data_IF_130558181676
#
_entry.id   IF_130558181676
#
_cell.length_a   1.000
_cell.length_b   1.000
_cell.length_c   1.000
_cell.angle_alpha   90.00
_cell.angle_beta   90.00
_cell.angle_gamma   90.00
#
_symmetry.space_group_name_H-M   'P 1'
#
loop_
_entity.id
_entity.type
_entity.pdbx_description
1 polymer ?
#
# COMPACT_ATOMS: atom_id res chain seq x y z
N UNK A 1 27.01 0.60 5.36
CA UNK A 1 27.29 1.89 5.20
C UNK A 1 28.49 1.98 4.60
N UNK A 2 29.73 0.42 4.68
CA UNK A 2 30.37 0.60 3.38
C UNK A 2 30.37 0.49 1.90
N UNK A 3 29.11 -0.71 2.14
CA UNK A 3 28.50 -1.09 0.53
C UNK A 3 27.89 0.23 -0.19
N UNK A 4 26.98 0.58 0.08
CA UNK A 4 26.08 1.97 -0.19
C UNK A 4 27.24 2.80 -0.87
N UNK A 5 28.30 3.14 -0.77
CA UNK A 5 29.00 3.64 -0.99
C UNK A 5 30.41 3.57 -2.10
N UNK A 6 30.24 2.17 -2.24
CA UNK A 6 31.19 2.04 -3.01
C UNK A 6 30.49 1.41 -4.49
N UNK A 7 29.06 1.31 -4.65
CA UNK A 7 28.29 1.12 -6.00
C UNK A 7 27.95 2.81 -6.30
N UNK A 8 27.76 3.66 -5.44
CA UNK A 8 27.29 4.91 -5.57
C UNK A 8 28.48 5.58 -6.41
N UNK A 9 29.80 5.30 -6.10
CA UNK A 9 31.46 5.69 -6.48
C UNK A 9 31.66 5.03 -8.01
N UNK A 10 31.33 3.86 -8.68
CA UNK A 10 31.19 3.10 -9.58
C UNK A 10 30.20 4.31 -11.12
N UNK A 11 28.76 4.07 -10.35
CA UNK A 11 28.06 5.06 -11.02
C UNK A 11 27.75 6.01 -10.86
N UNK A 12 28.03 6.68 -10.03
CA UNK A 12 27.98 8.49 -10.17
C UNK A 12 28.92 8.97 -11.41
N UNK A 13 29.94 8.72 -11.97
CA UNK A 13 31.26 8.82 -12.78
C UNK A 13 29.77 8.92 -14.07
N UNK A 14 29.41 7.42 -14.08
CA UNK A 14 28.86 7.39 -15.76
C UNK A 14 27.19 8.71 -15.73
N UNK A 15 26.97 8.35 -14.37
CA UNK A 15 25.48 9.25 -14.26
C UNK A 15 25.47 10.47 -14.40
N UNK A 16 26.70 10.97 -14.16
CA UNK A 16 27.25 12.78 -14.40
C UNK A 16 27.17 12.49 -15.85
N UNK A 17 28.64 11.73 -16.38
CA UNK A 17 28.99 12.17 -18.04
C UNK A 17 27.25 11.86 -18.88
N UNK A 18 27.05 11.34 -18.52
CA UNK A 18 25.41 11.05 -19.58
C UNK A 18 24.42 12.62 -19.20
N UNK A 19 24.16 12.99 -18.18
CA UNK A 19 23.45 13.62 -17.99
C UNK A 19 24.34 15.23 -18.51
N UNK A 20 26.02 15.09 -18.30
CA UNK A 20 26.23 16.16 -18.86
C UNK A 20 26.67 16.08 -20.53
N UNK A 21 26.21 14.74 -21.16
CA UNK A 21 26.22 14.83 -22.73
C UNK A 21 25.06 15.41 -22.95
N UNK A 22 23.88 14.98 -22.19
CA UNK A 22 22.69 15.26 -22.47
C UNK A 22 21.94 17.06 -22.09
N UNK A 23 22.44 17.22 -21.26
CA UNK A 23 22.65 19.28 -21.23
C UNK A 23 23.33 19.64 -22.52
N UNK A 24 24.79 19.70 -23.10
CA UNK A 24 25.04 19.74 -23.65
C UNK A 24 24.94 19.29 -25.14
N UNK A 25 24.06 18.39 -25.05
CA UNK A 25 22.98 18.80 -26.57
C UNK A 25 22.06 19.93 -26.96
N UNK A 26 22.38 20.89 -27.64
CA UNK A 26 21.19 22.10 -28.02
C UNK A 26 19.70 21.57 -28.26
N UNK A 27 19.13 22.70 -27.85
CA UNK A 27 17.72 22.51 -27.07
C UNK A 27 16.53 21.93 -28.28
N UNK A 28 17.20 21.59 -29.38
CA UNK A 28 16.54 21.13 -30.83
C UNK A 28 16.73 19.46 -31.33
N UNK A 29 17.66 18.68 -30.31
CA UNK A 29 17.97 17.61 -30.92
C UNK A 29 17.65 16.37 -29.11
N UNK A 30 16.59 16.28 -28.75
CA UNK A 30 16.77 15.39 -27.56
C UNK A 30 16.50 14.09 -27.93
N UNK A 31 16.49 13.64 -28.80
CA UNK A 31 16.79 11.86 -29.30
C UNK A 31 17.94 11.78 -28.54
N UNK A 32 17.81 10.66 -27.30
CA UNK A 32 18.87 9.88 -26.82
C UNK A 32 19.19 9.04 -27.89
N UNK A 33 20.68 8.47 -27.66
CA UNK A 33 20.50 7.56 -28.81
C UNK A 33 20.51 6.39 -28.58
N UNK A 34 20.36 5.24 -29.01
CA UNK A 34 19.61 3.65 -28.68
C UNK A 34 20.67 3.27 -27.73
N UNK A 35 22.25 3.53 -27.69
CA UNK A 35 22.95 3.20 -27.09
C UNK A 35 22.86 3.88 -25.29
N UNK A 36 22.50 5.26 -25.74
CA UNK A 36 22.63 6.28 -24.35
C UNK A 36 21.30 5.69 -23.36
N UNK A 37 20.19 5.63 -24.53
CA UNK A 37 18.89 5.02 -23.56
C UNK A 37 19.45 3.70 -23.12
N UNK A 38 19.53 2.55 -23.57
CA UNK A 38 20.02 1.25 -22.92
C UNK A 38 21.22 1.32 -21.63
N UNK A 39 22.00 2.14 -21.97
CA UNK A 39 22.87 2.64 -20.84
C UNK A 39 22.04 2.81 -19.63
N UNK A 40 20.81 4.10 -20.11
CA UNK A 40 20.67 4.57 -18.67
C UNK A 40 19.39 3.65 -18.28
N UNK A 41 18.76 2.74 -19.10
CA UNK A 41 18.06 1.63 -18.61
C UNK A 41 18.48 0.65 -17.29
N UNK A 42 19.95 -0.20 -18.05
CA UNK A 42 20.30 -0.80 -17.57
C UNK A 42 21.01 -0.57 -16.36
N UNK A 43 21.34 0.89 -15.88
CA UNK A 43 21.21 1.53 -14.90
C UNK A 43 20.22 1.65 -13.81
N UNK A 44 19.36 2.43 -14.68
CA UNK A 44 17.67 2.48 -13.93
C UNK A 44 17.43 0.93 -13.14
N UNK A 45 17.66 -0.09 -13.80
CA UNK A 45 17.50 -1.46 -13.66
C UNK A 45 18.45 -2.05 -12.71
N UNK A 46 19.75 -1.12 -12.63
CA UNK A 46 20.51 -1.95 -11.15
C UNK A 46 19.93 -1.36 -10.05
N UNK A 47 19.61 0.13 -10.41
CA UNK A 47 19.34 1.02 -8.89
C UNK A 47 18.09 0.89 -8.41
N UNK A 48 17.36 0.27 -9.49
CA UNK A 48 16.03 -0.24 -8.71
C UNK A 48 15.90 -1.43 -7.65
N UNK A 49 16.96 -2.26 -8.35
CA UNK A 49 17.19 -3.87 -7.18
C UNK A 49 18.29 -3.80 -6.72
N UNK A 50 19.12 -2.68 -6.56
CA UNK A 50 19.80 -2.19 -5.13
C UNK A 50 19.30 -1.60 -4.04
N UNK A 51 18.01 -0.61 -4.72
CA UNK A 51 17.27 -0.20 -3.65
C UNK A 51 16.23 -0.97 -3.00
N UNK A 52 15.52 -1.68 -3.94
CA UNK A 52 14.64 -2.97 -3.01
C UNK A 52 15.19 -3.62 -2.67
N UNK A 53 16.58 -4.36 -2.69
CA UNK A 53 17.46 -5.42 -2.19
C UNK A 53 17.40 -4.50 -0.48
N UNK A 54 18.22 -3.18 -0.68
CA UNK A 54 18.19 -2.65 0.52
C UNK A 54 17.76 -2.33 1.52
N UNK A 55 16.39 -1.69 0.49
CA UNK A 55 14.88 -1.73 1.47
C UNK A 55 14.39 -2.99 2.19
N UNK A 56 14.40 -3.76 1.56
CA UNK A 56 13.73 -5.18 1.83
C UNK A 56 14.79 -5.29 3.23
N UNK A 57 15.60 -5.50 3.08
CA UNK A 57 17.26 -5.62 4.09
C UNK A 57 17.11 -4.84 5.65
N UNK A 58 16.03 -3.69 5.45
CA UNK A 58 16.17 -3.20 6.32
C UNK A 58 14.83 -3.59 7.86
N UNK A 59 13.90 -4.75 7.01
CA UNK A 59 13.02 -5.05 7.79
C UNK A 59 13.24 -6.31 8.31
N UNK A 60 12.58 -6.72 9.66
CA UNK A 60 12.38 -8.47 9.64
C UNK A 60 11.72 -8.62 8.99
N UNK A 61 12.44 -9.92 8.17
CA UNK A 61 12.20 -10.72 7.41
C UNK A 61 10.68 -11.77 7.50
N UNK A 62 9.61 -12.34 6.93
CA UNK A 62 8.53 -12.46 6.94
C UNK A 62 8.78 -14.27 7.42
N UNK A 63 8.82 -14.97 8.21
CA UNK A 63 7.35 -14.56 9.18
C UNK A 63 7.30 -13.44 10.14
N UNK A 64 6.71 -12.66 10.81
CA UNK A 64 7.33 -11.79 11.39
C UNK A 64 6.87 -12.57 13.00
N UNK A 65 8.40 -12.15 13.57
CA UNK A 65 8.52 -12.77 15.16
C UNK A 65 6.89 -12.64 15.76
N UNK A 66 6.28 -11.63 16.36
CA UNK A 66 5.25 -11.27 16.88
C UNK A 66 4.44 -11.05 16.15
N UNK A 67 3.01 -11.28 16.81
CA UNK A 67 1.45 -10.82 16.33
C UNK A 67 0.46 -9.70 17.33
N UNK A 68 -0.57 -9.43 17.57
CA UNK A 68 -1.18 -9.02 18.39
C UNK A 68 -1.82 -10.16 19.25
N UNK A 69 -1.87 -11.72 18.97
CA UNK A 69 -2.52 -12.76 19.51
C UNK A 69 -1.69 -12.76 20.89
N UNK A 70 -0.42 -12.98 20.66
CA UNK A 70 0.46 -12.97 22.11
C UNK A 70 1.46 -11.92 22.13
N UNK A 71 1.89 -11.56 23.74
CA UNK A 71 3.23 -10.90 23.69
C UNK A 71 4.52 -11.57 23.11
N UNK A 72 4.48 -12.85 22.82
CA UNK A 72 5.75 -13.85 22.18
C UNK A 72 5.71 -14.62 21.75
N UNK A 73 6.25 -14.68 20.85
CA UNK A 73 6.50 -15.71 19.45
C UNK A 73 6.08 -17.50 20.05
N UNK A 74 5.43 -17.81 19.28
CA UNK A 74 4.62 -19.40 19.46
C UNK A 74 4.30 -19.45 17.94
N UNK A 75 3.80 -20.80 18.35
CA UNK A 75 3.43 -21.53 16.50
C UNK A 75 2.62 -21.03 16.48
N UNK A 76 1.00 -20.72 16.93
CA UNK A 76 0.00 -20.39 17.27
C UNK A 76 -0.18 -18.66 17.06
N UNK A 77 0.76 -17.97 17.21
CA UNK A 77 0.58 -16.67 16.67
C UNK A 77 1.49 -16.09 15.65
N UNK A 78 2.13 -17.56 14.79
CA UNK A 78 2.76 -17.29 13.83
C UNK A 78 1.69 -17.76 12.54
N UNK A 79 1.08 -18.43 12.65
CA UNK A 79 0.22 -19.46 11.94
C UNK A 79 -1.02 -18.82 11.74
N UNK A 80 -1.52 -18.28 12.91
CA UNK A 80 -2.73 -17.36 12.99
C UNK A 80 -2.58 -15.75 12.29
N UNK A 81 -3.55 -16.41 10.93
CA UNK A 81 -3.30 -14.92 10.23
C UNK A 81 -4.76 -14.27 10.26
N UNK A 82 -5.29 -14.46 11.18
CA UNK A 82 -6.97 -13.82 11.87
C UNK A 82 -6.19 -12.38 13.05
N UNK A 83 -4.81 -12.59 13.39
CA UNK A 83 -3.86 -11.07 13.85
C UNK A 83 -3.19 -10.44 13.12
N UNK A 84 -3.06 -9.21 13.21
CA UNK A 84 -1.96 -8.19 12.70
C UNK A 84 -0.81 -8.88 13.00
N UNK A 85 0.43 -8.78 12.74
CA UNK A 85 1.71 -8.80 12.81
C UNK A 85 2.13 -7.77 13.68
N UNK A 86 2.97 -7.58 14.56
CA UNK A 86 3.58 -6.45 14.76
C UNK A 86 5.61 -6.60 15.03
N UNK A 87 5.81 -5.16 14.84
CA UNK A 87 7.54 -5.10 14.97
C UNK A 87 8.14 -5.25 16.30
N UNK A 88 7.06 -4.83 17.16
CA UNK A 88 7.54 -4.40 18.69
C UNK A 88 7.00 -5.46 19.57
N UNK A 89 7.60 -5.66 20.60
CA UNK A 89 6.72 -6.41 21.83
C UNK A 89 5.04 -4.96 22.68
N UNK A 90 4.28 -5.52 22.95
CA UNK A 90 3.48 -4.86 23.54
C UNK A 90 4.08 -3.67 24.65
N UNK A 91 3.21 -2.97 24.87
CA UNK A 91 4.20 -1.83 26.11
C UNK A 91 3.61 -2.21 26.87
N UNK A 92 3.85 -2.12 28.37
CA UNK A 92 3.73 -1.85 29.28
C UNK A 92 2.76 -1.37 29.75
N UNK A 93 1.07 -2.69 30.69
CA UNK A 93 -0.10 -1.54 30.73
C UNK A 93 -0.24 -1.06 31.78
N UNK A 94 0.95 -0.64 32.59
CA UNK A 94 0.90 0.45 33.53
C UNK A 94 1.68 2.18 32.77
N UNK A 95 2.48 1.75 31.75
CA UNK A 95 2.48 2.74 30.91
C UNK A 95 1.28 3.47 29.87
N UNK A 96 0.50 2.71 29.27
CA UNK A 96 -0.77 2.33 28.63
C UNK A 96 -1.80 3.18 29.70
N UNK A 97 -1.69 2.88 30.68
CA UNK A 97 -2.83 3.57 31.79
C UNK A 97 -2.53 4.82 31.85
N UNK A 98 -1.36 5.31 32.09
CA UNK A 98 -0.59 6.70 32.24
C UNK A 98 -1.04 7.45 31.32
N UNK A 99 -0.74 6.99 29.77
CA UNK A 99 -0.71 7.87 28.83
C UNK A 99 -2.49 9.71 28.70
N UNK A 100 -1.98 10.22 28.23
CA UNK A 100 -3.32 11.60 27.89
C UNK A 100 -4.58 10.99 27.82
N UNK A 101 -5.85 11.31 27.99
CA UNK A 101 -7.19 10.78 27.22
C UNK A 101 -6.94 11.20 25.86
N UNK A 102 -7.41 10.63 25.33
CA UNK A 102 -7.78 10.21 23.92
C UNK A 102 -7.69 11.55 22.92
N UNK A 103 -9.14 12.00 23.70
CA UNK A 103 -9.86 13.58 23.01
C UNK A 103 -9.00 14.68 23.31
N UNK A 104 -8.47 14.56 24.60
CA UNK A 104 -7.46 15.79 24.86
C UNK A 104 -6.56 16.12 23.64
N UNK A 105 -5.70 14.78 23.47
CA UNK A 105 -4.98 14.82 22.09
C UNK A 105 -5.24 15.20 21.08
N UNK A 106 -6.50 14.42 20.65
CA UNK A 106 -7.05 14.55 19.53
C UNK A 106 -7.33 16.67 19.05
N UNK A 107 -8.26 17.11 20.30
CA UNK A 107 -8.54 18.52 20.37
C UNK A 107 -7.42 18.85 20.25
N UNK A 108 -5.98 19.11 20.52
CA UNK A 108 -5.20 19.97 20.97
C UNK A 108 -4.11 19.97 19.50
N UNK A 109 -3.89 18.26 19.33
CA UNK A 109 -2.66 18.30 17.92
C UNK A 109 -3.50 17.90 17.01
N UNK A 110 -4.62 17.29 16.88
CA UNK A 110 -4.91 16.65 15.23
C UNK A 110 -5.87 17.75 15.00
N UNK A 111 -7.20 18.19 15.71
CA UNK A 111 -7.98 19.01 14.86
C UNK A 111 -7.73 20.10 14.21
N UNK A 112 -8.12 20.42 12.98
CA UNK A 112 -7.42 21.56 12.24
C UNK A 112 -8.57 22.79 12.60
N UNK A 113 -7.42 24.08 13.06
CA UNK A 113 -8.38 24.70 13.44
C UNK A 113 -8.78 25.94 12.51
N UNK A 114 -9.67 26.59 12.92
CA UNK A 114 -10.54 27.68 12.02
C UNK A 114 -10.51 27.11 10.22
N UNK A 115 -10.38 25.61 10.14
CA UNK A 115 -10.73 25.42 8.81
C UNK A 115 -9.68 25.01 7.71
N UNK A 116 -8.53 25.87 8.51
CA UNK A 116 -7.10 26.25 7.72
C UNK A 116 -6.55 24.65 7.64
N UNK A 117 -6.68 24.16 6.21
CA UNK A 117 -5.63 22.55 6.22
C UNK A 117 -4.50 23.07 5.56
N UNK A 118 -3.14 22.84 5.58
CA UNK A 118 -2.23 22.82 4.84
C UNK A 118 -2.21 21.61 3.27
N UNK A 119 -2.74 22.18 2.37
CA UNK A 119 -2.91 21.78 1.05
C UNK A 119 -1.19 21.42 0.63
N UNK A 120 -1.31 20.48 -0.20
CA UNK A 120 -0.23 19.54 -0.75
C UNK A 120 -0.18 20.39 -2.20
N UNK A 121 1.17 20.89 -2.71
CA UNK A 121 0.93 22.05 -3.98
C UNK A 121 1.28 20.83 -4.80
N UNK A 122 1.64 19.47 -4.52
CA UNK A 122 2.00 18.85 -5.96
C UNK A 122 0.87 17.34 -5.66
N UNK A 123 0.26 17.53 -5.13
CA UNK A 123 -0.93 16.54 -4.54
C UNK A 123 -2.43 16.83 -5.36
N UNK A 124 -2.83 15.98 -6.08
CA UNK A 124 -4.60 16.11 -6.28
C UNK A 124 -5.28 15.44 -5.36
N UNK A 125 -6.85 15.36 -5.71
CA UNK A 125 -7.65 14.55 -4.84
C UNK A 125 -7.48 12.82 -5.36
N UNK A 126 -7.17 12.82 -6.53
CA UNK A 126 -6.78 12.05 -6.95
C UNK A 126 -5.92 10.48 -6.50
N UNK A 127 -4.97 11.02 -5.63
CA UNK A 127 -4.00 10.71 -5.01
C UNK A 127 -4.50 10.12 -3.30
N UNK A 128 -5.20 11.08 -3.19
CA UNK A 128 -6.07 10.52 -1.53
C UNK A 128 -6.92 9.53 -1.65
N UNK A 129 -7.40 9.38 -2.93
CA UNK A 129 -9.13 8.45 -3.32
C UNK A 129 -8.02 7.11 -3.37
N UNK A 130 -7.12 7.44 -4.28
CA UNK A 130 -6.58 6.09 -4.70
C UNK A 130 -5.80 5.35 -3.94
N UNK A 131 -4.96 6.30 -3.06
CA UNK A 131 -4.35 5.81 -1.82
C UNK A 131 -5.25 5.00 -0.74
N UNK A 132 -6.55 5.85 -0.93
CA UNK A 132 -7.30 4.80 0.14
C UNK A 132 -7.75 3.51 -0.34
N UNK A 133 -8.45 3.94 -1.66
CA UNK A 133 -8.54 2.40 -2.19
C UNK A 133 -8.00 1.02 -2.45
N UNK A 134 -6.43 1.44 -2.37
CA UNK A 134 -5.38 0.17 -1.98
C UNK A 134 -5.29 0.31 -0.82
N UNK A 135 -5.14 0.91 -0.13
CA UNK A 135 -4.78 0.54 1.27
C UNK A 135 -6.46 -0.12 2.37
N UNK A 136 -7.47 -0.01 1.39
CA UNK A 136 -8.19 -0.92 1.94
C UNK A 136 -8.23 -2.05 1.49
N UNK A 137 -7.69 -2.42 0.21
CA UNK A 137 -7.25 -3.96 -0.04
C UNK A 137 -6.39 -4.73 0.78
N UNK A 138 -5.70 -4.27 1.84
CA UNK A 138 -4.46 -4.36 1.95
C UNK A 138 -4.61 -4.47 3.96
N UNK A 139 -5.78 -3.47 4.49
CA UNK A 139 -6.11 -3.26 5.99
C UNK A 139 -7.73 -3.67 5.87
N UNK A 140 -8.01 -4.56 6.50
CA UNK A 140 -8.99 -4.85 6.87
C UNK A 140 -9.00 -5.14 8.44
N UNK A 141 -9.30 -4.41 9.13
CA UNK A 141 -9.41 -4.22 10.45
C UNK A 141 -10.54 -5.53 10.92
N UNK A 142 -11.04 -6.22 11.80
CA UNK A 142 -11.84 -7.01 12.41
C UNK A 142 -13.11 -6.11 13.12
N UNK A 143 -13.89 -6.80 13.29
CA UNK A 143 -15.00 -6.37 13.70
C UNK A 143 -15.52 -7.06 14.96
N UNK A 144 -15.91 -6.38 16.05
CA UNK A 144 -16.39 -7.27 17.12
C UNK A 144 -18.09 -7.06 17.38
N UNK A 145 -18.33 -8.05 17.14
CA UNK A 145 -19.73 -8.19 17.10
C UNK A 145 -20.41 -7.98 18.16
N UNK A 146 -20.36 -7.83 19.49
CA UNK A 146 -20.58 -8.08 20.50
C UNK A 146 -20.74 -6.24 21.19
N UNK A 147 -19.75 -5.71 21.20
CA UNK A 147 -19.46 -4.32 21.43
C UNK A 147 -19.93 -3.22 20.01
N UNK A 148 -19.94 -3.87 19.07
CA UNK A 148 -19.88 -2.78 17.86
C UNK A 148 -19.00 -2.02 17.54
N UNK A 149 -17.70 -2.46 18.12
CA UNK A 149 -16.68 -1.65 17.57
C UNK A 149 -15.24 -2.33 16.92
N UNK A 150 -14.25 -1.96 16.21
CA UNK A 150 -13.27 -2.34 15.84
C UNK A 150 -12.00 -3.33 16.99
N UNK A 151 -12.20 -4.57 16.38
CA UNK A 151 -10.96 -4.97 16.93
C UNK A 151 -10.11 -4.93 16.12
N UNK A 152 -9.19 -3.89 16.86
CA UNK A 152 -7.34 -3.60 16.18
C UNK A 152 -6.50 -4.31 16.48
N UNK A 153 -6.66 -5.65 17.31
CA UNK A 153 -5.93 -6.67 17.19
C UNK A 153 -6.13 -7.82 16.06
N UNK A 154 -7.47 -7.60 15.44
CA UNK A 154 -7.85 -8.87 14.25
C UNK A 154 -7.47 -7.99 12.80
N UNK A 155 -7.38 -9.02 12.19
CA UNK A 155 -7.66 -8.69 10.49
C UNK A 155 -8.74 -9.80 9.96
N UNK A 156 -9.12 -9.36 8.74
CA UNK A 156 -10.29 -10.08 7.97
C UNK A 156 -10.06 -10.22 6.30
N UNK A 157 -8.48 -10.07 5.91
CA UNK A 157 -8.11 -9.91 5.00
C UNK A 157 -7.42 -11.27 4.46
N UNK A 158 -6.17 -11.05 3.63
CA UNK A 158 -5.72 -12.23 3.37
C UNK A 158 -4.20 -11.61 3.33
N UNK A 159 -3.66 -10.38 3.98
CA UNK A 159 -2.71 -10.20 4.32
C UNK A 159 -1.76 -10.32 3.17
N UNK A 160 -2.05 -9.94 1.87
CA UNK A 160 -1.41 -9.65 0.47
C UNK A 160 -2.23 -8.47 -0.15
N UNK A 161 -1.48 -8.28 -1.17
CA UNK A 161 -1.86 -6.93 -2.34
C UNK A 161 -2.86 -7.77 -2.98
N UNK A 162 -4.41 -7.82 -2.44
CA UNK A 162 -5.63 -8.05 -3.45
C UNK A 162 -6.23 -7.34 -3.92
N UNK A 163 -7.43 -7.64 -4.82
CA UNK A 163 -8.66 -6.74 -4.99
C UNK A 163 -9.59 -6.36 -4.53
N UNK A 164 -9.69 -7.04 -3.17
CA UNK A 164 -11.32 -7.31 -2.43
C UNK A 164 -11.90 -5.93 -2.41
N UNK A 165 -11.63 -4.88 -2.53
CA UNK A 165 -12.41 -3.88 -2.61
C UNK A 165 -13.41 -3.92 -4.09
N UNK A 166 -12.77 -4.62 -4.96
CA UNK A 166 -13.30 -5.02 -6.59
C UNK A 166 -14.19 -6.24 -6.07
N UNK A 167 -13.42 -7.39 -5.77
CA UNK A 167 -14.55 -8.84 -5.93
C UNK A 167 -14.62 -9.44 -4.54
N UNK A 168 -14.71 -9.08 -3.55
CA UNK A 168 -15.13 -9.27 -2.21
C UNK A 168 -14.00 -10.20 -1.85
N UNK A 169 -14.15 -10.19 0.01
CA UNK A 169 -12.97 -10.86 0.90
C UNK A 169 -12.98 -12.28 0.78
N UNK A 170 -14.75 -12.92 0.52
CA UNK A 170 -15.41 -14.65 0.51
C UNK A 170 -15.78 -15.10 -1.00
N UNK A 171 -15.59 -16.19 -1.29
CA UNK A 171 -15.95 -16.93 -2.22
C UNK A 171 -17.03 -16.59 -2.93
N UNK A 172 -18.02 -16.94 -1.91
CA UNK A 172 -19.48 -15.85 -1.71
C UNK A 172 -19.90 -15.08 -2.42
N UNK A 173 -19.06 -13.95 -1.99
CA UNK A 173 -19.05 -12.10 -2.13
C UNK A 173 -18.78 -12.33 -3.25
N UNK A 174 -17.44 -13.30 -3.95
CA UNK A 174 -16.99 -12.66 -5.44
C UNK A 174 -18.03 -13.42 -5.83
N UNK A 175 -18.47 -14.97 -6.25
CA UNK A 175 -19.44 -15.50 -6.87
C UNK A 175 -21.00 -14.27 -7.08
N UNK A 176 -21.65 -13.94 -5.86
CA UNK A 176 -22.47 -12.71 -5.85
C UNK A 176 -22.64 -11.54 -6.75
N UNK A 177 -21.10 -11.01 -6.95
CA UNK A 177 -20.55 -9.74 -8.10
C UNK A 177 -20.43 -10.52 -9.39
N UNK A 178 -20.28 -11.72 -9.66
CA UNK A 178 -19.95 -12.07 -10.84
C UNK A 178 -21.09 -12.46 -11.80
N UNK A 179 -21.29 -11.87 -12.69
CA UNK A 179 -22.40 -11.87 -14.19
C UNK A 179 -22.62 -13.71 -14.33
N UNK A 180 -21.59 -14.47 -14.28
CA UNK A 180 -21.64 -15.69 -14.16
C UNK A 180 -22.15 -16.78 -15.58
N UNK A 181 -21.91 -15.30 -16.55
CA UNK A 181 -22.19 -16.05 -17.90
C UNK A 181 -21.04 -16.54 -18.72
N UNK A 182 -21.22 -17.71 -19.70
CA UNK A 182 -20.63 -18.43 -20.23
C UNK A 182 -20.70 -18.32 -21.76
N UNK A 183 -21.71 -16.96 -22.13
CA UNK A 183 -21.56 -16.76 -23.39
C UNK A 183 -19.84 -16.47 -23.56
N UNK A 184 -19.87 -16.33 -24.78
CA UNK A 184 -18.25 -15.89 -25.66
C UNK A 184 -18.62 -14.10 -25.45
N UNK A 185 -17.65 -13.73 -24.79
CA UNK A 185 -17.81 -12.07 -24.60
C UNK A 185 -17.67 -11.61 -23.67
N UNK A 186 -18.72 -12.43 -22.28
CA UNK A 186 -19.09 -12.21 -21.37
C UNK A 186 -18.31 -13.17 -19.78
N UNK A 187 -17.83 -14.00 -20.27
CA UNK A 187 -17.38 -14.43 -19.67
C UNK A 187 -16.47 -14.05 -18.37
N UNK A 188 -16.03 -14.25 -17.56
CA UNK A 188 -15.07 -13.82 -16.58
C UNK A 188 -15.84 -12.23 -15.85
N UNK A 189 -16.82 -11.52 -16.51
CA UNK A 189 -17.33 -10.75 -15.78
C UNK A 189 -17.71 -10.18 -14.59
N UNK A 190 -17.66 -8.62 -14.24
CA UNK A 190 -18.44 -8.54 -13.49
C UNK A 190 -19.68 -8.20 -13.70
N UNK A 191 -21.06 -8.26 -12.46
CA UNK A 191 -22.49 -7.59 -12.96
C UNK A 191 -22.22 -6.11 -12.87
N UNK A 192 -23.12 -5.46 -13.60
CA UNK A 192 -23.05 -4.07 -13.77
C UNK A 192 -24.07 -3.47 -14.33
N UNK A 193 -25.00 -2.27 -14.34
CA UNK A 193 -25.55 -2.01 -15.11
C UNK A 193 -25.08 -0.46 -15.93
N UNK A 194 -26.41 -0.20 -16.45
CA UNK A 194 -26.31 1.17 -17.69
C UNK A 194 -27.19 2.25 -17.01
N UNK A 195 -26.30 3.21 -16.56
CA UNK A 195 -27.38 4.41 -15.88
C UNK A 195 -26.63 5.73 -16.76
N UNK A 196 -27.70 6.61 -17.61
CA UNK A 196 -26.83 7.54 -18.43
C UNK A 196 -25.71 7.29 -19.63
N UNK A 197 -26.47 6.13 -20.71
CA UNK A 197 -25.29 5.36 -21.37
C UNK A 197 -23.95 5.10 -20.93
N UNK A 198 -24.02 5.11 -19.56
CA UNK A 198 -22.27 4.65 -18.89
C UNK A 198 -22.60 3.22 -18.24
N UNK A 199 -21.63 2.93 -17.72
CA UNK A 199 -21.39 1.62 -16.92
C UNK A 199 -21.28 2.12 -15.72
N UNK A 200 -22.45 1.26 -14.88
CA UNK A 200 -22.27 1.39 -13.42
C UNK A 200 -21.95 0.10 -12.56
N UNK A 201 -21.62 -0.14 -11.39
CA UNK A 201 -21.68 -0.64 -10.22
C UNK A 201 -23.00 -1.08 -10.37
N UNK A 202 -23.46 -2.48 -10.19
CA UNK A 202 -25.12 -2.88 -9.98
C UNK A 202 -25.85 -1.92 -8.51
N UNK A 203 -26.98 -1.80 -8.38
CA UNK A 203 -27.57 -1.74 -6.73
C UNK A 203 -27.45 -2.94 -5.73
N UNK A 204 -27.45 -2.34 -4.62
CA UNK A 204 -27.23 -3.40 -3.72
C UNK A 204 -28.77 -4.13 -3.74
N UNK A 205 -29.95 -3.12 -3.49
CA UNK A 205 -31.12 -3.91 -3.66
C UNK A 205 -32.01 -3.30 -5.07
N UNK A 206 -32.50 -4.59 -5.37
CA UNK A 206 -33.96 -4.34 -6.57
C UNK A 206 -34.52 -3.15 -5.80
N UNK A 207 -35.25 -2.70 -6.45
CA UNK A 207 -36.38 -1.66 -6.61
C UNK A 207 -37.67 -2.72 -6.80
#
# INVERSE_FOLDING_TARGET
>A
MKFFRSALCLVLPVLLATIQSVQSNDEDNNDLTMEEAAALLELATAYNRDGTDYFCSLGNHRPHGLSCKAPYASWDSLTDKSYYSRHLPPADPEWVESLPPMEDVTEQLFRTKNGQRKEASRSTMMFATFAQYVVESIIATGFNPETGTPAYEKYEGTHQIDLMPLYGRTVEQTNALRLQDNTQGFKGRLKSQVLHEEEYSPFLYDK
#
